data_IF_599945782682
#
_entry.id   IF_599945782682
#
_cell.length_a   1.000
_cell.length_b   1.000
_cell.length_c   1.000
_cell.angle_alpha   90.00
_cell.angle_beta   90.00
_cell.angle_gamma   90.00
#
_symmetry.space_group_name_H-M   'P 1'
#
loop_
_entity.id
_entity.type
_entity.pdbx_description
1 polymer ?
#
# COMPACT_ATOMS: atom_id res chain seq x y z
N UNK A 1 13.62 5.94 1.69
CA UNK A 1 12.15 5.86 1.94
C UNK A 1 11.25 7.05 3.23
N UNK A 2 10.62 7.70 3.25
CA UNK A 2 10.09 8.02 4.76
C UNK A 2 8.96 7.45 5.51
N UNK A 3 8.67 7.44 6.25
CA UNK A 3 7.29 7.28 7.06
C UNK A 3 6.17 7.00 6.49
N UNK A 4 5.12 7.02 6.82
CA UNK A 4 4.00 6.58 6.36
C UNK A 4 2.93 6.74 7.30
N UNK A 5 2.11 8.21 7.38
CA UNK A 5 1.33 8.83 8.37
C UNK A 5 0.08 7.66 7.84
N UNK A 6 -0.70 7.02 8.70
CA UNK A 6 -1.81 6.27 7.81
C UNK A 6 -3.08 7.00 9.10
N UNK A 7 -2.91 7.29 10.62
CA UNK A 7 -3.87 7.67 11.34
C UNK A 7 -3.11 8.45 12.21
N UNK A 8 -3.57 8.97 13.09
CA UNK A 8 -3.09 9.78 14.47
C UNK A 8 -2.04 8.94 15.52
N UNK A 9 -2.89 7.95 14.94
CA UNK A 9 -2.04 6.73 16.28
C UNK A 9 -1.50 5.37 15.29
N UNK A 10 -1.35 5.27 14.04
CA UNK A 10 -0.70 4.70 13.17
C UNK A 10 0.07 5.29 12.35
N UNK A 11 1.77 4.76 12.23
CA UNK A 11 2.23 5.56 11.26
C UNK A 11 3.22 3.99 11.16
N UNK A 12 3.48 3.84 9.58
CA UNK A 12 4.03 2.51 8.92
C UNK A 12 5.20 3.09 8.84
N UNK A 13 6.54 2.89 9.33
CA UNK A 13 7.79 3.02 9.33
C UNK A 13 8.64 2.28 7.90
N UNK A 14 9.34 3.44 7.36
CA UNK A 14 9.68 3.13 5.84
C UNK A 14 10.36 1.78 5.96
N UNK A 15 10.54 1.70 6.89
CA UNK A 15 11.68 0.20 6.85
C UNK A 15 10.60 -1.10 6.65
N UNK A 16 9.39 -1.07 6.65
CA UNK A 16 8.47 -1.92 6.57
C UNK A 16 7.87 -1.99 5.79
N UNK A 17 8.27 -1.04 4.43
CA UNK A 17 7.62 -0.42 3.02
C UNK A 17 8.54 -1.33 2.26
N UNK A 18 7.84 -1.96 1.06
CA UNK A 18 8.75 -2.12 -0.26
C UNK A 18 8.28 -1.84 -1.49
N UNK A 19 9.11 -1.48 -1.83
CA UNK A 19 9.14 -0.66 -3.17
C UNK A 19 9.49 -1.59 -4.18
N UNK A 20 8.77 -1.63 -5.67
CA UNK A 20 9.09 -2.10 -6.21
C UNK A 20 8.94 -1.37 -7.84
N UNK A 21 9.66 -1.26 -8.37
CA UNK A 21 9.33 -0.51 -9.86
C UNK A 21 9.49 -1.75 -11.09
N UNK A 22 8.66 -1.00 -12.12
CA UNK A 22 8.39 -2.08 -13.19
C UNK A 22 8.40 -1.32 -14.62
N UNK A 23 8.30 -1.74 -16.08
CA UNK A 23 7.60 -0.88 -16.94
C UNK A 23 6.30 -0.78 -16.77
N UNK A 24 5.70 0.57 -17.41
CA UNK A 24 4.45 0.20 -17.04
C UNK A 24 3.75 -0.18 -18.80
N UNK A 25 2.82 -1.44 -18.64
CA UNK A 25 2.59 -2.07 -20.03
C UNK A 25 1.14 -1.16 -20.40
N UNK A 26 1.54 -0.50 -21.76
CA UNK A 26 0.37 -0.63 -22.38
C UNK A 26 0.17 -1.34 -23.28
N UNK A 27 -0.89 -1.18 -23.72
CA UNK A 27 -1.43 -2.10 -25.00
C UNK A 27 -1.08 -1.07 -26.43
N UNK A 28 -0.12 -1.98 -26.92
CA UNK A 28 0.21 -1.66 -28.40
C UNK A 28 1.75 -1.43 -28.42
N UNK A 29 2.12 -2.92 -29.49
CA UNK A 29 3.32 -2.91 -29.76
C UNK A 29 3.85 -1.75 -31.03
N UNK A 30 4.42 -0.66 -30.60
CA UNK A 30 5.47 -0.07 -31.70
C UNK A 30 5.91 1.18 -30.74
N UNK A 31 7.48 1.28 -30.54
CA UNK A 31 8.25 1.48 -30.26
C UNK A 31 7.86 2.91 -29.17
N UNK A 32 7.50 2.87 -27.47
CA UNK A 32 7.92 4.50 -27.59
C UNK A 32 8.55 3.99 -25.63
N UNK A 33 9.72 4.68 -25.39
CA UNK A 33 10.81 4.41 -24.26
C UNK A 33 9.83 4.45 -22.94
N UNK A 34 8.93 3.76 -22.84
CA UNK A 34 8.34 3.51 -21.31
C UNK A 34 9.62 3.06 -20.24
N UNK A 35 9.35 4.02 -19.48
CA UNK A 35 10.41 4.50 -18.65
C UNK A 35 9.58 3.55 -17.36
N UNK A 36 10.44 3.47 -16.50
CA UNK A 36 9.86 2.30 -15.57
C UNK A 36 9.02 3.42 -14.26
N UNK A 37 7.76 3.50 -14.87
CA UNK A 37 6.99 4.30 -13.90
C UNK A 37 5.93 4.00 -13.39
N UNK A 38 5.71 2.46 -13.51
CA UNK A 38 5.11 1.65 -12.85
C UNK A 38 5.14 1.37 -11.16
N UNK A 39 5.01 1.84 -10.25
CA UNK A 39 5.09 1.20 -8.99
C UNK A 39 4.39 0.27 -8.05
N UNK A 40 5.31 -0.84 -7.24
CA UNK A 40 4.39 -1.51 -6.52
C UNK A 40 4.77 -1.37 -4.56
N UNK A 41 3.85 -0.90 -4.31
CA UNK A 41 3.73 -0.73 -2.74
C UNK A 41 3.42 -1.88 -1.97
N UNK A 42 4.16 -2.42 -1.39
CA UNK A 42 3.89 -3.54 -0.23
C UNK A 42 4.17 -3.20 1.61
N UNK A 43 3.24 -3.92 2.13
CA UNK A 43 3.54 -3.87 3.36
C UNK A 43 3.25 -4.84 4.17
N UNK A 44 3.85 -5.85 5.16
CA UNK A 44 3.67 -7.04 5.86
C UNK A 44 2.90 -6.72 6.72
N UNK A 45 1.57 -7.06 6.82
CA UNK A 45 0.61 -6.81 8.12
C UNK A 45 0.91 -7.91 8.83
N UNK A 46 1.29 -8.74 8.88
CA UNK A 46 1.18 -10.05 9.83
C UNK A 46 2.60 -10.25 10.44
N UNK A 47 3.34 -9.63 9.57
CA UNK A 47 4.79 -8.94 10.65
C UNK A 47 5.21 -7.76 10.91
N UNK A 48 4.60 -7.09 10.59
CA UNK A 48 4.45 -5.79 11.43
C UNK A 48 4.82 -5.34 12.80
N UNK A 49 5.91 -4.89 13.25
CA UNK A 49 6.36 -4.25 14.33
C UNK A 49 5.44 -3.63 15.18
N UNK A 50 4.89 -2.53 14.44
CA UNK A 50 3.94 -1.28 14.78
C UNK A 50 2.93 -1.84 15.24
N UNK A 51 2.42 -2.84 14.84
CA UNK A 51 0.92 -3.19 15.39
C UNK A 51 1.13 -3.90 15.95
N UNK A 52 0.25 -3.67 17.39
CA UNK A 52 -0.48 -4.28 18.16
C UNK A 52 -1.02 -5.51 17.85
N UNK A 53 -1.24 -6.60 18.51
CA UNK A 53 -2.53 -7.54 18.26
C UNK A 53 -3.53 -7.41 18.17
N UNK A 54 -4.28 -6.78 18.74
CA UNK A 54 -5.72 -6.22 18.57
C UNK A 54 -6.10 -5.71 16.96
N UNK A 55 -5.09 -4.73 16.09
CA UNK A 55 -5.23 -4.00 15.09
C UNK A 55 -4.76 -5.12 14.34
N UNK A 56 -3.33 -5.72 14.88
CA UNK A 56 -3.07 -6.31 13.06
C UNK A 56 -4.36 -7.91 12.94
N UNK A 57 -4.46 -8.21 14.15
CA UNK A 57 -6.02 -9.14 13.58
C UNK A 57 -7.03 -8.40 13.04
N UNK A 58 -7.31 -7.22 13.56
CA UNK A 58 -8.57 -6.44 12.40
C UNK A 58 -8.18 -6.24 11.18
N UNK A 59 -7.00 -5.78 11.15
CA UNK A 59 -6.65 -5.72 9.18
C UNK A 59 -6.80 -6.67 8.78
N UNK A 60 -5.99 -7.70 9.08
CA UNK A 60 -5.77 -9.05 8.85
C UNK A 60 -7.43 -9.63 8.16
N UNK A 61 -8.06 -9.53 8.91
CA UNK A 61 -9.28 -9.66 9.04
C UNK A 61 -10.13 -8.61 7.50
N UNK A 62 -10.08 -7.86 8.20
CA UNK A 62 -10.76 -6.53 7.40
C UNK A 62 -10.24 -6.80 5.46
N UNK A 63 -8.56 -6.19 5.41
CA UNK A 63 -8.36 -6.63 4.01
C UNK A 63 -8.08 -7.62 4.13
N UNK A 64 -8.93 -9.05 4.17
CA UNK A 64 -8.53 -10.23 3.43
C UNK A 64 -8.26 -11.11 2.18
N UNK A 65 -9.66 -10.34 1.87
CA UNK A 65 -9.66 -10.32 0.37
C UNK A 65 -8.75 -9.78 -0.15
N UNK A 66 -7.99 -8.65 -0.08
CA UNK A 66 -6.84 -8.26 -1.02
C UNK A 66 -5.77 -8.49 0.10
N UNK A 67 -5.13 -9.22 0.72
CA UNK A 67 -3.83 -9.30 1.29
C UNK A 67 -3.76 -10.89 0.61
N UNK A 68 -2.05 -11.23 0.60
CA UNK A 68 -1.50 -12.33 -0.04
C UNK A 68 -0.45 -12.73 1.12
N UNK A 69 -0.70 -13.91 1.49
CA UNK A 69 0.52 -14.07 2.60
C UNK A 69 0.10 -13.09 4.22
N UNK A 70 -0.95 -12.13 4.09
CA UNK A 70 -0.64 -11.41 5.25
C UNK A 70 -0.52 -10.24 4.51
N UNK A 71 0.53 -9.85 3.00
CA UNK A 71 1.18 -8.65 2.25
C UNK A 71 -0.16 -7.98 1.90
N UNK A 72 -0.46 -6.78 1.86
CA UNK A 72 -0.65 -5.90 1.32
C UNK A 72 -0.19 -5.00 0.48
N UNK A 73 -0.65 -5.10 -1.10
CA UNK A 73 0.39 -4.51 -2.14
C UNK A 73 -0.92 -3.87 -2.91
N UNK A 74 -0.29 -2.36 -3.34
CA UNK A 74 -0.44 -1.10 -4.23
C UNK A 74 -0.21 -1.69 -5.63
N UNK A 75 -0.40 -1.44 -6.38
CA UNK A 75 0.31 -1.14 -7.83
C UNK A 75 -0.35 -0.10 -8.29
N UNK A 76 0.26 1.18 -9.03
CA UNK A 76 0.17 2.34 -9.79
C UNK A 76 0.89 2.83 -10.98
N UNK A 77 0.33 3.22 -11.69
CA UNK A 77 0.67 3.20 -12.85
C UNK A 77 0.27 4.39 -14.06
N UNK A 78 -0.36 5.32 -12.63
CA UNK A 78 -1.48 6.48 -13.43
C UNK A 78 -0.57 7.47 -13.45
N UNK A 79 0.60 7.77 -13.48
CA UNK A 79 1.39 8.82 -13.95
C UNK A 79 2.73 8.67 -14.69
N UNK A 80 2.93 9.23 -15.67
CA UNK A 80 4.01 9.21 -16.79
C UNK A 80 5.67 9.01 -15.63
N UNK A 81 5.14 9.66 -14.50
CA UNK A 81 6.12 9.91 -13.86
C UNK A 81 6.16 9.01 -12.17
N UNK A 82 7.69 8.42 -12.48
CA UNK A 82 7.66 7.10 -10.97
C UNK A 82 7.29 7.65 -9.76
N UNK A 83 8.07 9.11 -9.20
CA UNK A 83 7.53 9.84 -8.23
C UNK A 83 6.04 10.30 -7.81
N UNK A 84 5.42 10.34 -9.05
CA UNK A 84 4.26 10.50 -9.01
C UNK A 84 3.24 9.44 -8.27
N UNK A 85 3.96 8.19 -8.96
CA UNK A 85 3.31 7.04 -8.76
C UNK A 85 3.57 6.67 -7.64
N UNK A 86 4.54 6.62 -7.29
CA UNK A 86 5.09 6.48 -6.01
C UNK A 86 4.35 7.13 -4.40
N UNK A 87 3.73 8.30 -4.94
CA UNK A 87 2.99 9.13 -4.04
C UNK A 87 1.68 8.97 -3.99
N UNK A 88 1.00 8.22 -4.92
CA UNK A 88 -0.02 7.75 -5.14
C UNK A 88 -0.46 6.46 -4.64
N UNK A 89 0.95 5.73 -4.68
CA UNK A 89 0.68 4.13 -4.32
C UNK A 89 0.90 4.22 -2.72
N UNK A 90 1.26 5.50 -1.86
CA UNK A 90 1.18 5.58 -0.85
C UNK A 90 -0.06 6.11 -0.06
N UNK A 91 -0.10 6.89 -1.04
CA UNK A 91 -1.60 8.02 -0.16
C UNK A 91 -2.81 6.56 -0.18
N UNK A 92 -2.74 5.61 -1.84
CA UNK A 92 -3.70 4.71 -1.61
C UNK A 92 -3.56 3.66 -0.62
N UNK A 93 -2.32 3.02 -0.49
CA UNK A 93 -2.26 2.27 1.21
C UNK A 93 -2.33 2.96 2.43
N UNK A 94 -2.07 3.79 2.65
CA UNK A 94 -2.46 4.57 3.75
C UNK A 94 -4.28 4.66 3.89
N UNK A 95 -4.92 5.00 3.08
CA UNK A 95 -6.26 5.18 2.98
C UNK A 95 -7.20 4.19 2.96
N UNK A 96 -6.29 3.27 2.63
CA UNK A 96 -7.26 1.26 2.89
C UNK A 96 -7.03 0.99 4.17
N UNK A 97 -5.43 1.43 4.54
CA UNK A 97 -5.45 0.68 6.31
C UNK A 97 -5.90 1.99 7.13
N UNK A 98 -6.56 2.93 6.49
CA UNK A 98 -6.93 3.92 7.90
C UNK A 98 -8.93 3.29 7.82
N UNK A 99 -9.19 3.56 6.40
CA UNK A 99 -10.61 2.58 6.63
C UNK A 99 -10.46 1.63 6.91
N UNK A 100 -9.44 0.16 7.11
CA UNK A 100 -9.44 -0.95 7.84
C UNK A 100 -9.39 -1.03 9.09
N UNK A 101 -8.52 0.20 9.90
CA UNK A 101 -8.01 0.18 10.52
C UNK A 101 -9.35 0.84 12.08
N UNK A 102 -10.33 1.15 11.37
CA UNK A 102 -11.35 2.28 11.92
C UNK A 102 -12.01 1.60 12.89
N UNK A 103 -12.89 1.63 14.39
CA UNK A 103 -13.26 1.14 14.70
C UNK A 103 -14.35 0.66 14.40
N UNK A 104 -15.14 -0.30 14.98
CA UNK A 104 -16.50 -0.83 13.87
C UNK A 104 -17.47 -0.39 14.15
N UNK A 105 -18.69 -0.06 13.48
CA UNK A 105 -19.34 0.55 13.18
C UNK A 105 -20.01 0.26 14.96
N UNK A 106 -20.18 1.56 15.89
CA UNK A 106 -21.06 1.56 17.08
C UNK A 106 -22.28 0.89 16.82
N UNK A 107 -22.57 -0.25 17.30
CA UNK A 107 -23.75 -1.02 17.63
C UNK A 107 -24.55 -0.45 18.17
N UNK A 108 -26.08 0.03 17.12
CA UNK A 108 -27.33 0.94 17.80
C UNK A 108 -27.98 -0.58 18.22
#
# INVERSE_FOLDING_TARGET
>A
MADLDVTRSLVIPAAELSERFSRSSGPGGQGVNTADSRVELSWDIAGSAVLGPTLRTRLLTNLSGRLVDGVLTIACQEHRAQLANRRTARARLAAIVAQAAAPPPRAR
#
